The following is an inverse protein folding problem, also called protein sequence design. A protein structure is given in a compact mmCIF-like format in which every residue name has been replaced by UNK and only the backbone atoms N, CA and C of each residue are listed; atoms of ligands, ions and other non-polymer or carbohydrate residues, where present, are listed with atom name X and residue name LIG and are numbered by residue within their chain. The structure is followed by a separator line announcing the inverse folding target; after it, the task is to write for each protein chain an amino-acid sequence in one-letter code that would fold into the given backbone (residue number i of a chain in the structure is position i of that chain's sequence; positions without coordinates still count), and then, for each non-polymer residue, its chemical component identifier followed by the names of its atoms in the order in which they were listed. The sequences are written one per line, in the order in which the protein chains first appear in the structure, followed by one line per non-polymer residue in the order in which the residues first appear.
data_IF_704310503220
#
_entry.id   IF_704310503220
#
_cell.length_a   1.000
_cell.length_b   1.000
_cell.length_c   1.000
_cell.angle_alpha   90.00
_cell.angle_beta   90.00
_cell.angle_gamma   90.00
#
_symmetry.space_group_name_H-M   'P 1'
#
loop_
_entity.id
_entity.type
_entity.pdbx_description
1 polymer ?
#
# COMPACT_ATOMS: atom_id res chain seq x y z
N UNK A 1 10.85 -16.12 1.27
CA UNK A 1 10.58 -15.11 2.05
C UNK A 1 9.91 -13.63 0.40
N UNK A 2 10.81 -13.55 -0.30
CA UNK A 2 10.11 -12.61 -1.67
C UNK A 2 9.19 -12.81 -1.96
N UNK A 3 8.18 -14.21 -1.98
CA UNK A 3 7.12 -14.41 -2.12
C UNK A 3 6.18 -14.06 -1.66
N UNK A 4 6.02 -13.98 0.01
CA UNK A 4 5.05 -14.17 0.64
C UNK A 4 5.31 -12.29 0.70
N UNK A 5 6.53 -11.50 0.48
CA UNK A 5 6.08 -10.10 0.43
C UNK A 5 5.72 -9.79 -1.01
N UNK A 6 5.83 -9.99 -1.97
CA UNK A 6 5.24 -9.86 -3.36
C UNK A 6 3.81 -10.25 -3.19
N UNK A 7 3.04 -11.80 -2.29
CA UNK A 7 1.65 -11.21 -2.60
C UNK A 7 0.93 -10.77 -1.50
N UNK A 8 1.58 -10.22 -0.64
CA UNK A 8 1.60 -8.81 0.26
C UNK A 8 1.48 -7.73 -0.48
N UNK A 9 2.39 -7.07 -1.16
CA UNK A 9 2.75 -6.17 -1.46
C UNK A 9 1.10 -6.03 -2.77
N UNK A 10 0.51 -7.09 -3.50
CA UNK A 10 -0.26 -7.24 -4.23
C UNK A 10 -1.42 -7.03 -3.39
N UNK A 11 -2.03 -7.44 -2.15
CA UNK A 11 -3.12 -7.07 -1.09
C UNK A 11 -2.93 -5.71 -1.02
N UNK A 12 -1.34 -5.30 -0.40
CA UNK A 12 -1.77 -3.60 -0.33
C UNK A 12 -1.91 -2.80 -1.67
N UNK A 13 -1.25 -3.10 -2.45
CA UNK A 13 -1.59 -2.64 -3.78
C UNK A 13 -2.94 -1.89 -4.16
N UNK A 14 -3.49 -3.80 -4.16
CA UNK A 14 -5.43 -3.33 -4.27
C UNK A 14 -6.07 -3.03 -3.59
N UNK A 15 -5.71 -2.83 -1.89
CA UNK A 15 -6.37 -2.17 -1.06
C UNK A 15 -6.14 -0.46 -1.47
N UNK A 16 -5.26 -0.04 -1.44
CA UNK A 16 -4.57 1.46 -2.14
C UNK A 16 -5.57 1.79 -2.93
N UNK A 17 -5.46 0.97 -3.84
CA UNK A 17 -6.58 1.32 -4.81
C UNK A 17 -8.18 1.33 -4.85
N UNK A 18 -8.75 0.71 -3.95
CA UNK A 18 -10.12 0.53 -3.63
C UNK A 18 -10.22 1.78 -2.48
N UNK A 19 -9.58 1.89 -1.94
CA UNK A 19 -9.79 3.04 -0.77
C UNK A 19 -8.91 4.55 -0.79
N UNK A 20 -8.59 4.49 -2.09
CA UNK A 20 -7.72 5.78 -2.62
C UNK A 20 -6.68 6.25 -1.62
N UNK A 21 -6.51 6.27 -0.05
CA UNK A 21 -5.88 6.88 0.98
C UNK A 21 -5.98 6.15 1.99
N UNK A 22 -5.07 5.88 2.60
CA UNK A 22 -4.83 4.37 3.94
C UNK A 22 -3.76 5.21 4.89
N UNK A 23 -4.52 5.53 5.80
CA UNK A 23 -2.97 5.38 7.18
C UNK A 23 -2.54 4.85 7.55
N UNK A 24 -0.83 4.71 7.16
CA UNK A 24 -0.30 3.70 7.25
C UNK A 24 -0.35 2.79 8.26
N UNK A 25 -0.48 3.46 9.60
CA UNK A 25 -0.72 2.71 10.85
C UNK A 25 -1.88 1.68 10.92
N UNK A 26 -2.83 2.04 10.08
CA UNK A 26 -3.98 0.88 10.16
C UNK A 26 -3.89 0.03 9.27
N UNK A 27 -2.82 0.06 8.04
CA UNK A 27 -2.93 -1.05 7.10
C UNK A 27 -3.04 -2.59 7.40
N UNK A 28 -2.16 -2.83 8.88
CA UNK A 28 -2.36 -4.29 9.38
C UNK A 28 -3.71 -4.85 9.72
N UNK A 29 -3.98 -4.01 10.31
CA UNK A 29 -5.56 -3.92 10.37
C UNK A 29 -6.15 -4.41 9.43
N UNK A 30 -6.36 -3.68 8.71
CA UNK A 30 -7.62 -3.39 7.17
C UNK A 30 -6.87 -4.69 6.47
N UNK A 31 -5.65 -5.06 6.43
CA UNK A 31 -5.52 -6.49 6.35
C UNK A 31 -5.24 -7.91 6.76
N UNK A 32 -5.53 -6.83 8.14
CA UNK A 32 -5.85 -8.43 9.31
C UNK A 32 -4.46 -9.36 9.28
N UNK A 33 -2.98 -8.94 8.99
CA UNK A 33 -1.72 -9.66 8.52
C UNK A 33 -0.82 -8.67 9.79
N UNK A 34 0.23 -9.47 10.34
CA UNK A 34 1.08 -9.05 10.99
C UNK A 34 1.65 -7.38 10.33
N UNK A 35 2.02 -6.79 11.29
CA UNK A 35 2.58 -5.00 10.86
C UNK A 35 3.49 -5.68 10.08
N UNK A 36 4.70 -6.36 10.80
CA UNK A 36 5.75 -6.83 10.51
C UNK A 36 5.86 -7.17 8.71
N UNK A 37 4.92 -7.56 8.41
CA UNK A 37 5.11 -8.40 6.59
C UNK A 37 4.29 -7.17 5.84
N UNK A 38 3.43 -6.56 6.63
CA UNK A 38 2.67 -5.34 5.60
C UNK A 38 3.50 -4.06 5.59
N UNK A 39 4.20 -3.97 6.51
CA UNK A 39 5.21 -2.97 6.16
C UNK A 39 6.55 -2.88 5.65
N UNK A 40 7.17 -4.55 5.53
CA UNK A 40 8.33 -4.76 4.59
C UNK A 40 7.33 -4.54 3.17
N UNK A 41 6.13 -5.21 2.98
CA UNK A 41 5.33 -4.77 1.34
C UNK A 41 5.28 -3.37 1.27
N UNK A 42 4.98 -2.61 2.09
CA UNK A 42 4.73 -0.90 1.62
C UNK A 42 6.32 -0.35 1.32
N UNK A 43 7.05 -0.96 1.90
CA UNK A 43 8.65 -0.56 1.90
C UNK A 43 8.96 -0.99 0.57
N UNK A 44 8.33 -1.82 0.31
CA UNK A 44 9.29 -3.03 -1.58
C UNK A 44 8.41 -1.95 -2.30
N UNK A 45 6.75 -1.81 -2.02
CA UNK A 45 5.93 -0.77 -2.92
C UNK A 45 6.98 1.01 -3.36
N UNK A 46 6.93 1.43 -2.55
CA UNK A 46 7.75 2.22 -2.07
C UNK A 46 8.90 2.81 -2.84
N UNK A 47 9.59 1.73 -2.78
CA UNK A 47 11.24 1.58 -3.59
C UNK A 47 10.65 1.68 -5.31
N UNK A 48 10.05 0.88 -5.32
CA UNK A 48 9.56 0.73 -6.94
C UNK A 48 8.94 1.76 -7.88
N UNK A 49 8.49 3.01 -6.70
CA UNK A 49 7.87 4.29 -7.13
C UNK A 49 6.33 3.89 -7.64
N UNK A 50 6.11 3.12 -6.46
CA UNK A 50 4.21 2.78 -6.70
C UNK A 50 3.30 3.32 -5.72
N UNK A 51 3.92 4.06 -4.82
CA UNK A 51 2.86 4.43 -3.52
C UNK A 51 3.78 5.82 -3.14
N UNK A 52 2.78 6.44 -2.63
CA UNK A 52 3.29 7.83 -2.26
C UNK A 52 2.89 8.05 -0.98
N UNK A 53 3.58 8.35 0.12
CA UNK A 53 3.43 9.23 1.83
C UNK A 53 3.27 10.50 1.76
N UNK A 54 2.21 11.17 2.39
CA UNK A 54 1.71 12.42 2.82
C UNK A 54 1.39 12.19 4.16
N UNK A 55 1.90 13.46 4.79
CA UNK A 55 1.35 13.77 6.12
C UNK A 55 0.06 14.89 6.33
N UNK A 56 -0.56 14.54 6.87
CA UNK A 56 -1.76 15.47 7.75
C UNK A 56 -2.28 15.28 8.84
N UNK A 57 -2.84 16.53 9.76
CA UNK A 57 -2.63 16.25 10.85
C UNK A 57 -2.11 15.40 11.65
N UNK A 58 -0.93 15.24 11.55
CA UNK A 58 0.00 14.27 12.49
C UNK A 58 0.23 12.91 12.19
N UNK A 59 -0.56 12.72 11.33
CA UNK A 59 -1.16 11.18 10.84
C UNK A 59 -0.01 11.13 9.18
N UNK A 60 -0.08 9.84 9.08
CA UNK A 60 0.97 9.47 7.91
C UNK A 60 -0.05 8.27 6.46
N UNK A 61 -0.32 9.33 5.76
CA UNK A 61 -1.11 8.64 4.78
C UNK A 61 -0.12 7.69 3.55
N UNK A 62 -0.79 6.66 3.11
CA UNK A 62 -0.38 6.34 1.57
C UNK A 62 -1.21 6.41 0.93
N UNK A 63 -0.59 6.32 -0.69
CA UNK A 63 -1.52 6.09 -1.47
C UNK A 63 -0.90 5.48 -3.13
N UNK A 64 -1.73 5.01 -3.37
CA UNK A 64 -1.27 4.53 -5.17
C UNK A 64 -0.33 6.29 -5.81
N UNK A 65 0.81 5.85 -6.61
CA UNK A 65 1.25 6.70 -7.15
C UNK A 65 -0.04 7.39 -8.34
N UNK A 66 0.55 8.29 -9.05
CA UNK A 66 -0.40 8.84 -10.07
C UNK A 66 -0.42 7.62 -11.29
N UNK A 67 0.39 6.86 -11.32
CA UNK A 67 0.34 5.90 -12.49
C UNK A 67 -0.39 4.81 -11.86
N UNK A 68 0.30 4.60 -11.10
CA UNK A 68 -0.65 2.94 -10.34
C UNK A 68 -2.41 3.29 -10.48
N UNK A 69 -2.37 4.49 -9.95
CA UNK A 69 -3.64 4.16 -10.14
C UNK A 69 -4.34 4.17 -11.52
N UNK A 70 -4.20 4.70 -12.51
CA UNK A 70 -4.24 4.52 -13.81
C UNK A 70 -4.61 3.35 -14.33
N UNK A 71 -3.71 2.49 -13.85
CA UNK A 71 -3.45 0.96 -13.79
C UNK A 71 -4.86 0.27 -13.03
N UNK A 72 -4.72 1.07 -12.44
CA UNK A 72 -5.84 0.03 -11.25
C UNK A 72 -7.11 0.33 -11.84
N UNK A 73 -7.38 1.32 -12.28
CA UNK A 73 -8.61 1.41 -12.67
C UNK A 73 -8.89 1.09 -14.31
N UNK A 74 -7.79 0.66 -15.06
CA UNK A 74 -7.84 -0.06 -16.21
C UNK A 74 -8.11 -1.48 -15.76
N UNK A 75 -7.97 -1.79 -14.81
CA UNK A 75 -7.79 -3.82 -14.27
C UNK A 75 -9.25 -3.44 -13.87
N UNK A 76 -9.80 -2.20 -13.25
CA UNK A 76 -11.17 -2.67 -13.17
C UNK A 76 -12.21 -2.72 -14.79
#
# INVERSE_FOLDING_TARGET
MKKIIGEMAGRVWETLGEKEEVVVSKLPQILKEKGEIVYQALGWLAKEGKVDFHKKEGKTFVSLSHEERGIFKKSL
#
